data_IF_161070967956
#
_entry.id   IF_161070967956
#
_cell.length_a   1.000
_cell.length_b   1.000
_cell.length_c   1.000
_cell.angle_alpha   90.00
_cell.angle_beta   90.00
_cell.angle_gamma   90.00
#
_symmetry.space_group_name_H-M   'P 1'
#
loop_
_entity.id
_entity.type
_entity.pdbx_description
1 polymer ?
#
# COMPACT_ATOMS: atom_id res chain seq x y z
N UNK A 1 -21.35 -18.53 33.93
CA UNK A 1 -19.53 -18.54 34.47
C UNK A 1 -19.42 -19.35 36.14
N UNK A 2 -19.25 -20.55 35.72
CA UNK A 2 -18.90 -21.32 37.62
C UNK A 2 -17.57 -20.24 37.78
N UNK A 3 -17.82 -20.03 39.37
CA UNK A 3 -17.27 -19.21 40.09
C UNK A 3 -15.63 -20.03 40.18
N UNK A 4 -15.19 -21.04 39.96
CA UNK A 4 -13.71 -21.40 39.98
C UNK A 4 -13.41 -20.84 38.78
N UNK A 5 -13.48 -21.04 37.56
CA UNK A 5 -13.33 -20.75 36.28
C UNK A 5 -13.42 -19.45 36.57
N UNK A 6 -13.84 -18.47 37.05
CA UNK A 6 -13.57 -16.91 37.21
C UNK A 6 -12.72 -16.30 37.75
N UNK A 7 -12.31 -17.17 39.03
CA UNK A 7 -10.63 -16.92 39.59
C UNK A 7 -9.51 -17.57 38.84
N UNK A 8 -9.69 -18.77 38.15
CA UNK A 8 -8.67 -18.89 37.45
C UNK A 8 -8.52 -18.48 36.18
N UNK A 9 -9.67 -17.54 35.74
CA UNK A 9 -9.31 -16.48 34.31
C UNK A 9 -8.55 -15.26 35.20
N UNK A 10 -9.32 -14.97 36.14
CA UNK A 10 -8.36 -13.85 36.60
C UNK A 10 -7.14 -14.06 37.12
N UNK A 11 -7.09 -15.05 37.50
CA UNK A 11 -5.22 -15.40 37.94
C UNK A 11 -4.28 -15.35 36.83
N UNK A 12 -4.86 -15.92 35.57
CA UNK A 12 -4.16 -15.83 34.35
C UNK A 12 -4.17 -15.12 33.70
N UNK A 13 -5.35 -13.78 34.19
CA UNK A 13 -5.27 -12.39 33.33
C UNK A 13 -3.97 -11.68 34.17
N UNK A 14 -3.70 -11.35 35.28
CA UNK A 14 -3.39 -10.87 36.33
C UNK A 14 -1.80 -11.39 36.10
N UNK A 15 -0.92 -12.72 35.88
CA UNK A 15 -0.07 -13.33 35.04
C UNK A 15 0.30 -12.90 33.94
N UNK A 16 -0.74 -13.02 32.80
CA UNK A 16 -0.22 -12.08 31.48
C UNK A 16 0.03 -10.53 31.74
N UNK A 17 -0.13 -10.06 32.47
CA UNK A 17 -0.24 -8.59 32.78
C UNK A 17 1.09 -8.39 33.30
N UNK A 18 1.16 -9.15 34.63
CA UNK A 18 2.74 -8.73 34.77
C UNK A 18 4.52 -9.04 33.69
N UNK A 19 4.04 -10.56 33.20
CA UNK A 19 4.97 -10.80 32.69
C UNK A 19 4.89 -9.78 30.73
N UNK A 20 3.68 -9.65 30.47
CA UNK A 20 3.58 -8.80 29.02
C UNK A 20 3.14 -7.46 29.13
N UNK A 21 2.80 -7.03 30.00
CA UNK A 21 2.68 -5.92 30.39
C UNK A 21 0.67 -5.21 30.44
N UNK A 22 0.17 -4.22 30.78
CA UNK A 22 -0.72 -3.44 30.55
C UNK A 22 -1.36 -3.93 29.64
N UNK A 23 -2.81 -4.45 28.80
CA UNK A 23 -3.56 -4.27 27.94
C UNK A 23 -2.81 -5.54 26.67
N UNK A 24 -2.10 -6.55 27.08
CA UNK A 24 -1.45 -7.69 26.36
C UNK A 24 -2.77 -8.60 26.22
N UNK A 25 -3.51 -8.93 27.55
CA UNK A 25 -4.97 -9.49 26.62
C UNK A 25 -6.00 -8.22 26.93
N UNK A 26 -7.14 -8.06 26.32
CA UNK A 26 -8.39 -7.24 26.75
C UNK A 26 -9.42 -7.88 26.26
N UNK A 27 -10.75 -6.98 27.06
CA UNK A 27 -12.20 -7.71 26.40
C UNK A 27 -12.49 -7.14 25.44
N UNK A 28 -13.07 -7.20 23.90
CA UNK A 28 -13.15 -6.83 22.68
C UNK A 28 -14.46 -5.45 23.20
N UNK A 29 -15.21 -6.02 24.26
CA UNK A 29 -15.98 -4.96 24.81
C UNK A 29 -15.70 -3.44 25.39
N UNK A 30 -14.58 -3.62 25.93
CA UNK A 30 -14.16 -2.23 26.92
C UNK A 30 -12.91 -1.88 25.80
N UNK A 31 -12.96 -2.11 24.60
CA UNK A 31 -12.22 -1.27 23.34
C UNK A 31 -13.01 0.23 23.43
N UNK A 32 -13.42 0.83 23.57
CA UNK A 32 -13.48 2.33 22.44
C UNK A 32 -13.40 1.71 21.45
N UNK A 33 -14.09 1.81 20.19
CA UNK A 33 -13.85 1.15 18.78
C UNK A 33 -13.08 2.81 18.20
N UNK A 34 -11.82 2.78 18.17
CA UNK A 34 -11.15 4.38 17.65
C UNK A 34 -11.09 4.10 16.72
N UNK A 35 -11.61 5.01 15.91
CA UNK A 35 -11.70 5.36 14.11
C UNK A 35 -10.72 5.04 13.74
N UNK A 36 -10.02 4.34 12.86
CA UNK A 36 -8.79 4.07 11.92
C UNK A 36 -8.88 5.27 11.16
N UNK A 37 -7.70 6.28 11.63
CA UNK A 37 -6.96 7.24 11.12
C UNK A 37 -6.85 6.54 9.51
N UNK A 38 -7.37 7.27 8.49
CA UNK A 38 -7.24 7.58 7.29
C UNK A 38 -6.99 8.75 6.41
N UNK A 39 -6.44 8.31 5.34
CA UNK A 39 -5.93 9.80 4.38
C UNK A 39 -6.75 9.26 2.75
N UNK A 40 -7.35 10.72 2.33
CA UNK A 40 -7.85 10.62 1.50
C UNK A 40 -6.94 10.70 -0.21
N UNK A 41 -7.87 9.55 -0.37
CA UNK A 41 -7.35 9.31 -2.25
C UNK A 41 -7.51 10.89 -2.82
N UNK A 42 -8.34 11.74 -2.78
CA UNK A 42 -9.00 12.50 -3.32
C UNK A 42 -9.88 12.50 -4.30
N UNK A 43 -10.36 11.18 -4.38
CA UNK A 43 -11.64 10.90 -5.00
C UNK A 43 -12.77 11.00 -3.99
N UNK A 44 -13.87 11.42 -4.05
CA UNK A 44 -14.52 11.16 -3.17
C UNK A 44 -15.53 9.68 -3.29
N UNK A 45 -15.66 9.51 -4.23
CA UNK A 45 -15.93 7.87 -4.45
C UNK A 45 -15.60 6.69 -3.92
N UNK A 46 -13.90 7.13 -3.98
CA UNK A 46 -13.31 6.18 -3.40
C UNK A 46 -12.72 5.81 -2.32
N UNK A 47 -13.41 7.33 -1.76
CA UNK A 47 -12.82 7.01 -0.20
C UNK A 47 -14.17 6.96 0.35
N UNK A 48 -15.24 7.15 -0.12
CA UNK A 48 -16.42 6.47 0.52
C UNK A 48 -16.52 4.77 -0.10
N UNK A 49 -15.72 4.60 -0.91
CA UNK A 49 -16.05 3.05 -1.56
C UNK A 49 -14.93 1.86 -0.30
N UNK A 50 -13.59 2.78 0.37
CA UNK A 50 -12.99 2.40 0.95
C UNK A 50 -13.88 1.90 2.54
N UNK A 51 -14.72 2.95 2.70
CA UNK A 51 -15.78 2.72 4.45
C UNK A 51 -15.29 3.21 5.12
N UNK A 52 -14.04 4.02 5.27
CA UNK A 52 -13.55 4.35 5.94
C UNK A 52 -12.60 6.26 6.25
N UNK A 53 -13.03 6.49 4.47
CA UNK A 53 -12.96 8.23 4.28
C UNK A 53 -11.53 7.92 3.94
N UNK A 54 -10.73 6.82 3.59
CA UNK A 54 -9.44 6.66 2.88
C UNK A 54 -8.95 5.75 2.55
N UNK A 55 -7.66 6.03 2.63
CA UNK A 55 -6.65 4.58 2.87
C UNK A 55 -5.92 4.71 4.15
N UNK A 56 -6.18 3.50 5.07
CA UNK A 56 -6.01 3.48 6.55
C UNK A 56 -4.06 3.55 7.01
N UNK A 57 -4.28 4.92 7.99
CA UNK A 57 -2.84 4.67 8.56
C UNK A 57 -1.82 3.76 9.50
N UNK A 58 -1.03 3.31 9.64
CA UNK A 58 -0.62 2.12 9.98
C UNK A 58 -1.01 0.89 9.53
N UNK A 59 -1.19 0.92 7.93
CA UNK A 59 -1.15 -0.35 7.12
C UNK A 59 -0.54 -0.45 6.04
N UNK A 60 -0.23 -1.81 5.35
CA UNK A 60 0.34 -1.73 4.14
C UNK A 60 -1.07 -1.98 3.12
N UNK A 61 -0.56 -1.36 2.03
CA UNK A 61 -1.73 -0.64 1.11
C UNK A 61 -0.82 -1.39 -0.02
N UNK A 62 -1.59 -1.99 -1.51
CA UNK A 62 -1.70 -2.51 -2.51
C UNK A 62 -2.29 -1.81 -3.65
N UNK A 63 -1.58 -1.06 -4.50
CA UNK A 63 -2.70 -1.06 -5.61
C UNK A 63 -1.79 -1.59 -7.00
N UNK A 64 -2.73 -2.22 -7.62
CA UNK A 64 -2.14 -3.09 -8.62
C UNK A 64 -2.98 -3.06 -9.92
N UNK A 65 -2.67 -2.90 -11.29
CA UNK A 65 -3.05 -2.59 -12.66
C UNK A 65 -2.16 -2.79 -14.00
N UNK A 66 -2.96 -2.85 -15.00
CA UNK A 66 -2.76 -2.92 -16.19
C UNK A 66 -0.86 -1.40 -16.00
N UNK A 67 -0.32 -1.53 -16.91
CA UNK A 67 0.44 0.11 -17.49
C UNK A 67 -0.59 1.02 -17.85
N UNK A 68 -0.24 2.13 -17.50
CA UNK A 68 -1.07 3.43 -18.06
C UNK A 68 -2.60 3.06 -17.11
N UNK A 69 -2.84 2.58 -16.18
CA UNK A 69 -3.86 2.80 -15.84
C UNK A 69 -4.57 3.65 -14.44
N UNK A 70 -2.97 4.38 -14.21
CA UNK A 70 -3.22 5.52 -12.98
C UNK A 70 -2.90 5.13 -11.88
N UNK A 71 -2.30 4.40 -12.04
CA UNK A 71 -1.70 3.91 -10.25
C UNK A 71 -0.88 4.81 -10.11
N UNK A 72 0.36 5.33 -10.47
CA UNK A 72 1.05 6.24 -10.33
C UNK A 72 0.19 7.95 -9.83
N UNK A 73 -0.29 8.39 -10.65
CA UNK A 73 -1.14 9.24 -10.53
C UNK A 73 -2.52 9.13 -9.34
N UNK A 74 -2.71 8.58 -8.81
CA UNK A 74 -3.75 7.88 -7.70
C UNK A 74 -2.74 8.22 -6.47
N UNK A 75 -1.67 7.14 -6.31
CA UNK A 75 -0.72 7.67 -5.55
C UNK A 75 -0.09 9.15 -4.90
N UNK A 76 0.24 9.96 -6.31
CA UNK A 76 0.61 11.22 -5.80
C UNK A 76 -0.89 11.91 -5.38
N UNK A 77 -1.70 11.83 -6.00
CA UNK A 77 -3.08 12.41 -5.32
C UNK A 77 -3.17 12.39 -3.88
N UNK A 78 -2.90 11.04 -3.44
CA UNK A 78 -2.71 10.80 -2.26
C UNK A 78 -1.91 11.12 -1.61
N UNK A 79 -0.65 11.60 -1.91
CA UNK A 79 0.05 12.56 -1.27
C UNK A 79 0.10 13.86 -1.09
N UNK A 80 -0.68 14.50 -2.28
CA UNK A 80 -1.00 16.10 -2.79
C UNK A 80 -2.62 16.06 -1.24
N UNK A 81 -3.22 15.14 -0.89
CA UNK A 81 -4.37 15.28 -0.09
C UNK A 81 -3.54 15.11 1.51
N UNK A 82 -2.51 14.25 1.60
CA UNK A 82 -1.75 14.07 2.83
C UNK A 82 -0.88 15.50 3.62
N UNK A 83 -0.59 15.83 2.34
CA UNK A 83 0.53 17.19 2.30
C UNK A 83 -0.37 18.35 2.71
N UNK A 84 -1.87 18.59 2.68
CA UNK A 84 -2.71 19.15 2.73
C UNK A 84 -2.91 19.35 3.94
N UNK A 85 -3.05 18.43 4.73
CA UNK A 85 -3.16 18.24 6.01
C UNK A 85 -1.80 18.55 6.78
N UNK A 86 -0.91 18.54 6.45
CA UNK A 86 0.44 18.46 7.02
C UNK A 86 1.49 17.59 7.47
N UNK A 87 0.98 16.42 6.84
CA UNK A 87 1.95 15.24 6.40
C UNK A 87 3.77 15.13 6.11
N UNK A 88 4.00 14.35 6.16
CA UNK A 88 5.06 14.33 5.78
C UNK A 88 5.20 12.50 4.79
N UNK A 89 5.44 13.13 3.56
CA UNK A 89 5.60 11.94 2.31
C UNK A 89 7.11 11.85 1.94
N UNK A 90 6.60 10.15 1.84
CA UNK A 90 8.42 9.99 0.50
C UNK A 90 7.70 9.37 -0.22
N UNK A 91 8.48 9.24 -1.38
CA UNK A 91 8.01 8.22 -2.85
C UNK A 91 9.54 7.39 -3.15
N UNK A 92 9.55 5.97 -3.00
CA UNK A 92 10.46 5.34 -3.27
C UNK A 92 10.14 5.01 -4.62
N UNK A 93 11.33 5.49 -5.40
CA UNK A 93 11.20 5.38 -7.00
C UNK A 93 12.22 4.64 -7.50
N UNK A 94 11.55 3.46 -7.85
CA UNK A 94 12.61 2.19 -7.92
C UNK A 94 12.17 2.04 -9.45
N UNK A 95 11.16 2.82 -10.22
CA UNK A 95 11.26 2.62 -11.53
C UNK A 95 11.87 3.91 -12.33
N UNK A 96 12.87 4.64 -11.60
CA UNK A 96 13.45 6.19 -12.11
C UNK A 96 12.25 6.92 -12.89
N UNK A 97 11.54 6.87 -12.67
CA UNK A 97 9.92 7.35 -13.96
C UNK A 97 9.23 8.70 -12.93
N UNK A 98 9.58 9.07 -11.75
CA UNK A 98 9.01 9.90 -11.34
C UNK A 98 8.79 11.61 -11.76
N UNK A 99 7.73 11.99 -12.19
CA UNK A 99 7.98 13.40 -13.05
C UNK A 99 7.66 14.70 -12.42
N UNK A 100 8.39 15.53 -11.45
CA UNK A 100 7.95 16.87 -10.53
C UNK A 100 7.16 17.16 -11.00
N UNK A 101 7.04 17.81 -12.60
CA UNK A 101 6.37 18.41 -13.23
C UNK A 101 4.59 18.07 -12.96
N UNK A 102 4.58 16.57 -13.38
CA UNK A 102 3.21 16.05 -13.47
C UNK A 102 3.07 15.88 -12.10
N UNK A 103 3.70 15.74 -10.89
CA UNK A 103 3.53 15.28 -9.55
C UNK A 103 2.96 16.78 -9.24
N UNK A 104 3.63 18.02 -9.41
CA UNK A 104 3.11 19.58 -8.81
C UNK A 104 1.83 19.40 -9.33
N UNK A 105 1.72 19.03 -10.86
CA UNK A 105 -0.22 19.71 -11.27
C UNK A 105 -1.08 18.98 -10.71
N UNK A 106 -0.45 17.66 -10.27
CA UNK A 106 -1.69 17.53 -9.47
C UNK A 106 -1.93 17.88 -7.62
N UNK A 107 -0.96 18.27 -7.51
CA UNK A 107 -1.29 19.53 -5.85
C UNK A 107 -0.40 18.98 -4.98
N UNK A 108 1.37 17.91 -5.44
CA UNK A 108 1.53 17.67 -5.02
C UNK A 108 3.17 18.47 -4.50
N UNK A 109 2.80 19.23 -3.03
CA UNK A 109 4.50 20.27 -3.07
C UNK A 109 5.83 19.31 -3.23
N UNK A 110 6.21 19.54 -4.02
CA UNK A 110 7.67 18.83 -4.80
C UNK A 110 8.45 19.26 -3.80
N UNK A 111 8.63 20.32 -3.31
CA UNK A 111 9.82 20.28 -2.68
C UNK A 111 9.95 20.06 -1.10
N UNK A 112 8.54 19.52 -0.53
CA UNK A 112 8.93 19.04 0.59
C UNK A 112 8.41 17.11 0.38
N UNK A 113 8.35 17.20 -0.71
CA UNK A 113 8.70 15.04 -0.65
C UNK A 113 10.12 14.87 -1.00
N UNK A 114 9.82 13.57 -0.29
CA UNK A 114 11.16 13.24 -0.13
C UNK A 114 10.99 12.36 -1.47
N UNK A 115 12.48 11.96 -1.71
CA UNK A 115 12.23 11.43 -2.83
C UNK A 115 13.48 10.32 -2.87
N UNK A 116 13.52 8.97 -2.76
CA UNK A 116 14.67 7.92 -3.26
C UNK A 116 14.74 7.05 -4.61
N UNK A 117 15.96 7.21 -5.06
CA UNK A 117 16.08 6.29 -6.45
C UNK A 117 16.85 5.13 -5.79
N UNK A 118 16.76 3.81 -5.24
CA UNK A 118 17.36 2.76 -5.01
C UNK A 118 17.87 2.11 -6.16
N UNK A 119 18.93 1.43 -6.28
CA UNK A 119 19.32 0.52 -7.36
C UNK A 119 19.14 -0.36 -7.15
N UNK A 120 18.70 -1.14 -6.03
CA UNK A 120 18.47 -2.75 -5.90
C UNK A 120 17.00 -2.99 -4.92
N UNK A 121 16.18 -4.04 -5.11
CA UNK A 121 15.48 -4.00 -4.20
C UNK A 121 15.16 -4.31 -3.05
N UNK A 122 16.68 -4.84 -2.37
CA UNK A 122 16.61 -5.10 -0.94
C UNK A 122 16.91 -3.40 -0.48
N UNK A 123 17.84 -2.33 -0.91
CA UNK A 123 17.99 -0.67 -0.80
C UNK A 123 17.33 -0.67 -0.73
N UNK A 124 15.64 -0.48 -1.76
CA UNK A 124 14.36 0.30 -1.72
C UNK A 124 13.50 -0.31 -0.28
N UNK A 125 13.77 -1.71 -0.18
CA UNK A 125 13.13 -2.27 1.05
C UNK A 125 13.44 -1.69 2.09
N UNK A 126 14.72 -2.11 2.36
CA UNK A 126 15.58 -1.19 3.83
C UNK A 126 15.48 0.23 4.00
N UNK A 127 15.56 1.30 3.06
CA UNK A 127 15.14 2.92 3.34
C UNK A 127 13.66 2.49 3.32
N UNK A 128 12.52 1.86 3.37
CA UNK A 128 11.14 2.47 3.28
C UNK A 128 10.77 1.63 4.85
N UNK A 129 12.02 0.80 5.11
CA UNK A 129 11.69 0.14 6.83
C UNK A 129 12.43 1.45 7.65
N UNK A 130 13.83 1.63 7.15
CA UNK A 130 14.74 3.16 8.40
C UNK A 130 12.87 4.38 8.22
N UNK A 131 12.67 4.44 6.70
CA UNK A 131 11.51 5.51 6.95
C UNK A 131 10.58 5.63 7.86
N UNK A 132 9.73 4.12 7.74
CA UNK A 132 8.72 3.76 8.91
C UNK A 132 9.44 3.78 10.45
N UNK A 133 10.34 3.43 10.46
CA UNK A 133 11.26 3.19 12.09
C UNK A 133 11.32 4.30 12.86
N UNK A 134 11.46 5.34 11.80
CA UNK A 134 11.83 6.90 11.93
C UNK A 134 10.62 7.77 13.08
N UNK A 135 9.44 7.25 12.30
CA UNK A 135 8.05 7.66 13.08
C UNK A 135 7.92 8.93 12.79
N UNK A 136 8.24 9.38 11.83
CA UNK A 136 8.39 10.82 11.46
C UNK A 136 7.46 10.92 10.06
N UNK A 137 7.70 9.83 9.08
CA UNK A 137 6.66 10.06 7.81
C UNK A 137 5.29 9.41 7.74
N UNK A 138 4.48 10.17 7.09
CA UNK A 138 2.82 9.79 7.50
C UNK A 138 2.52 8.80 6.46
N UNK A 139 2.98 8.89 4.84
CA UNK A 139 3.16 7.96 4.04
C UNK A 139 4.20 7.79 2.97
N UNK A 140 4.31 6.77 2.47
CA UNK A 140 5.33 6.26 1.83
C UNK A 140 4.70 5.49 0.97
N UNK A 141 5.39 5.91 -0.65
CA UNK A 141 4.77 5.17 -1.44
C UNK A 141 6.25 4.30 -2.25
N UNK A 142 5.84 3.09 -3.24
CA UNK A 142 6.84 2.13 -3.16
C UNK A 142 6.57 1.77 -4.84
N UNK A 143 7.11 2.70 -5.60
CA UNK A 143 6.94 2.55 -7.36
C UNK A 143 7.87 1.51 -8.06
N UNK A 144 8.03 0.82 -8.33
CA UNK A 144 7.01 -0.59 -8.26
C UNK A 144 7.56 -1.50 -7.59
N UNK A 145 6.98 -2.79 -7.49
CA UNK A 145 7.55 -3.97 -6.69
C UNK A 145 7.73 -4.64 -8.04
N UNK A 146 7.60 -4.78 -9.31
CA UNK A 146 8.06 -5.00 -10.47
C UNK A 146 9.85 -4.63 -10.71
N UNK A 147 9.69 -3.45 -10.06
CA UNK A 147 11.36 -2.90 -10.08
C UNK A 147 12.29 -3.48 -8.96
N UNK A 148 11.49 -4.18 -8.04
CA UNK A 148 12.19 -4.46 -7.41
C UNK A 148 13.57 -5.51 -7.32
N UNK A 149 14.23 -5.60 -8.22
CA UNK A 149 15.12 -6.57 -8.50
C UNK A 149 16.41 -6.78 -7.40
N UNK A 150 16.46 -8.25 -7.44
CA UNK A 150 17.67 -8.24 -6.08
C UNK A 150 18.67 -8.07 -6.55
N UNK A 151 19.53 -7.76 -5.63
CA UNK A 151 20.99 -7.38 -5.80
C UNK A 151 21.86 -8.76 -6.69
N UNK A 152 21.37 -9.67 -6.34
CA UNK A 152 22.14 -11.32 -6.44
C UNK A 152 21.64 -11.28 -8.29
N UNK A 153 20.42 -11.14 -8.28
CA UNK A 153 19.85 -10.88 -9.82
C UNK A 153 20.72 -9.69 -11.09
N UNK A 154 21.16 -9.17 -10.54
CA UNK A 154 21.60 -7.47 -10.98
C UNK A 154 23.50 -8.26 -10.82
N UNK A 155 24.22 -8.72 -10.39
CA UNK A 155 25.15 -9.12 -10.05
C UNK A 155 25.34 -10.44 -10.77
N UNK A 156 24.29 -11.14 -10.97
CA UNK A 156 24.78 -12.61 -11.72
C UNK A 156 24.93 -12.40 -13.30
N UNK A 157 25.70 -13.10 -13.70
CA UNK A 157 25.48 -13.28 -15.27
C UNK A 157 24.43 -13.80 -15.92
N UNK A 158 24.13 -13.28 -17.48
CA UNK A 158 23.19 -13.02 -18.67
C UNK A 158 23.09 -14.52 -18.34
N UNK A 159 21.24 -15.01 -18.13
CA UNK A 159 21.12 -16.65 -17.88
C UNK A 159 21.01 -17.40 -17.11
N UNK A 160 21.87 -16.52 -15.77
CA UNK A 160 21.53 -17.22 -14.63
C UNK A 160 20.16 -17.19 -14.08
N UNK A 161 19.99 -18.12 -13.47
CA UNK A 161 18.30 -19.08 -12.89
C UNK A 161 18.16 -18.44 -12.07
N UNK A 162 17.48 -17.08 -11.73
CA UNK A 162 17.08 -16.24 -9.97
C UNK A 162 15.43 -16.59 -9.64
N UNK A 163 15.81 -17.81 -9.72
CA UNK A 163 14.09 -18.22 -9.73
C UNK A 163 13.31 -17.90 -7.98
N UNK A 164 12.59 -16.99 -8.07
CA UNK A 164 12.12 -16.47 -6.48
C UNK A 164 12.33 -16.04 -5.33
N UNK A 165 13.77 -15.33 -6.22
CA UNK A 165 14.58 -14.39 -4.73
C UNK A 165 13.85 -13.58 -4.97
N UNK A 166 13.25 -12.36 -5.96
CA UNK A 166 12.53 -11.40 -5.34
C UNK A 166 11.16 -11.46 -4.18
N UNK A 167 10.58 -12.61 -4.77
CA UNK A 167 9.18 -13.53 -3.95
C UNK A 167 9.79 -13.42 -2.60
N UNK A 168 10.81 -14.32 -1.95
CA UNK A 168 11.58 -14.13 -1.00
C UNK A 168 11.93 -13.18 -0.03
N UNK A 169 12.75 -11.75 -1.20
CA UNK A 169 12.96 -10.88 -0.35
C UNK A 169 11.39 -9.74 -0.20
N UNK A 170 10.44 -10.08 -1.13
CA UNK A 170 9.07 -9.19 -0.33
C UNK A 170 8.85 -9.98 0.99
N UNK A 171 8.78 -11.31 0.81
CA UNK A 171 8.16 -11.82 2.17
C UNK A 171 9.38 -11.12 3.41
N UNK A 172 10.15 -11.31 2.85
CA UNK A 172 11.38 -10.93 4.51
C UNK A 172 11.09 -9.39 4.80
N UNK A 173 11.10 -8.91 3.92
CA UNK A 173 10.93 -7.31 3.81
C UNK A 173 9.44 -6.93 4.48
N UNK A 174 8.49 -7.85 3.82
CA UNK A 174 7.03 -6.97 4.48
C UNK A 174 7.27 -7.89 6.18
N UNK A 175 7.43 -8.81 6.68
CA UNK A 175 7.15 -9.12 7.71
C UNK A 175 8.26 -8.13 8.92
N UNK A 176 8.97 -7.56 8.59
CA UNK A 176 9.83 -6.48 8.82
C UNK A 176 8.74 -5.52 8.96
N UNK A 177 8.36 -4.67 8.06
CA UNK A 177 7.79 -3.18 7.83
C UNK A 177 5.98 -3.64 8.52
N UNK A 178 5.52 -4.49 8.19
CA UNK A 178 4.02 -5.18 9.47
C UNK A 178 4.41 -4.95 10.61
N UNK A 179 5.61 -5.69 11.61
CA UNK A 179 6.08 -5.23 12.64
C UNK A 179 5.91 -4.12 13.04
N UNK A 180 6.69 -3.14 12.36
CA UNK A 180 7.28 -1.65 12.86
C UNK A 180 6.08 -0.58 12.66
N UNK A 181 4.91 -1.13 11.42
CA UNK A 181 4.26 0.23 10.92
C UNK A 181 3.03 0.36 11.92
N UNK A 182 2.41 -0.16 13.04
CA UNK A 182 1.38 -0.26 13.70
C UNK A 182 2.13 0.72 14.34
N UNK A 183 3.44 0.66 15.19
CA UNK A 183 3.83 2.12 15.66
C UNK A 183 4.02 3.06 15.74
N UNK A 184 4.62 3.19 13.78
CA UNK A 184 4.94 3.94 13.59
C UNK A 184 3.63 4.72 12.90
N UNK A 185 2.31 4.50 12.82
CA UNK A 185 1.12 5.01 12.14
C UNK A 185 1.11 5.53 10.84
N UNK A 186 1.95 5.61 10.41
CA UNK A 186 2.54 5.42 9.01
C UNK A 186 1.47 4.60 7.86
N UNK A 187 1.18 5.13 6.52
CA UNK A 187 0.62 4.55 5.81
C UNK A 187 1.82 3.79 4.81
N UNK A 188 1.55 2.66 4.16
CA UNK A 188 2.50 2.14 3.01
C UNK A 188 2.12 1.85 1.97
N UNK A 189 1.85 2.35 0.48
CA UNK A 189 1.37 2.21 -0.51
C UNK A 189 2.65 1.48 -1.33
N UNK A 190 2.31 -0.09 -2.04
CA UNK A 190 3.18 -0.78 -3.02
C UNK A 190 2.19 -0.46 -4.37
N UNK A 191 2.94 0.14 -5.36
CA UNK A 191 2.44 0.07 -6.45
C UNK A 191 3.00 -1.53 -7.24
N UNK A 192 1.47 -2.41 -7.89
CA UNK A 192 2.10 -3.40 -8.12
C UNK A 192 1.59 -3.87 -10.14
N UNK A 193 2.16 -4.18 -10.83
CA UNK A 193 1.95 -4.85 -12.49
C UNK A 193 1.49 -6.17 -12.07
N UNK A 194 0.50 -6.37 -13.15
CA UNK A 194 -0.07 -7.25 -13.54
C UNK A 194 0.88 -8.19 -14.38
N UNK A 195 0.69 -9.81 -14.12
CA UNK A 195 1.50 -10.59 -15.15
C UNK A 195 0.47 -11.50 -15.42
N UNK A 196 0.68 -12.46 -16.83
CA UNK A 196 -0.21 -13.10 -16.91
C UNK A 196 0.52 -14.71 -16.84
N UNK A 197 -0.11 -15.74 -16.04
CA UNK A 197 0.55 -16.82 -16.05
C UNK A 197 0.13 -18.07 -17.19
N UNK A 198 1.09 -18.48 -17.11
CA UNK A 198 1.03 -19.41 -18.75
C UNK A 198 0.69 -20.65 -18.32
N UNK A 199 -0.13 -21.34 -18.81
CA UNK A 199 -1.09 -22.57 -18.54
C UNK A 199 -2.50 -22.31 -17.99
N UNK A 200 -2.81 -21.66 -17.30
CA UNK A 200 -4.01 -21.48 -16.62
C UNK A 200 -5.12 -21.83 -17.48
N UNK A 201 -5.69 -22.76 -17.04
CA UNK A 201 -7.48 -23.43 -17.85
C UNK A 201 -8.40 -22.86 -16.99
N UNK A 202 -8.57 -22.58 -16.23
CA UNK A 202 -9.19 -22.33 -15.53
C UNK A 202 -9.06 -20.86 -14.11
N UNK A 203 -10.12 -20.02 -14.07
CA UNK A 203 -10.21 -18.83 -13.58
C UNK A 203 -9.58 -17.72 -14.08
N UNK A 204 -9.11 -16.45 -13.55
CA UNK A 204 -8.54 -15.68 -13.89
C UNK A 204 -6.51 -16.02 -14.07
N UNK A 205 -6.09 -15.76 -15.24
CA UNK A 205 -4.81 -16.02 -15.79
C UNK A 205 -3.70 -14.82 -15.01
N UNK A 206 -4.26 -13.78 -14.53
CA UNK A 206 -3.26 -12.22 -14.09
C UNK A 206 -3.20 -12.53 -12.44
N UNK A 207 -1.91 -12.30 -12.78
CA UNK A 207 -1.16 -12.15 -11.08
C UNK A 207 -0.39 -11.39 -10.85
N UNK A 208 0.11 -10.51 -9.50
CA UNK A 208 0.91 -9.81 -9.24
C UNK A 208 2.07 -9.89 -9.44
N UNK A 209 2.82 -9.28 -9.53
CA UNK A 209 4.71 -9.27 -9.79
C UNK A 209 4.95 -9.65 -7.74
N UNK A 210 6.29 -10.14 -7.21
CA UNK A 210 6.62 -9.99 -5.96
C UNK A 210 6.12 -11.80 -5.02
N UNK A 211 5.68 -12.54 -6.19
CA UNK A 211 5.06 -13.73 -5.27
C UNK A 211 3.46 -13.14 -4.62
N UNK A 212 3.40 -13.64 -3.42
CA UNK A 212 2.51 -13.70 -2.67
C UNK A 212 2.23 -12.86 -1.29
N UNK A 213 3.30 -12.63 -1.46
CA UNK A 213 3.23 -11.48 0.55
C UNK A 213 2.87 -10.29 0.46
N UNK A 214 2.61 -9.41 -0.67
CA UNK A 214 1.65 -8.60 -0.72
C UNK A 214 0.33 -8.57 -0.68
N UNK A 215 -0.26 -9.98 -1.22
CA UNK A 215 -1.89 -10.32 -1.23
C UNK A 215 -1.98 -10.86 0.38
N UNK A 216 -1.10 -11.27 1.18
CA UNK A 216 -1.13 -11.83 2.61
C UNK A 216 -1.20 -10.16 3.59
N UNK A 217 -0.12 -9.73 3.63
CA UNK A 217 0.30 -8.10 4.43
C UNK A 217 -0.68 -7.64 4.18
N UNK A 218 -0.92 -6.86 2.72
CA UNK A 218 -1.96 -5.80 2.82
C UNK A 218 -3.12 -5.74 3.40
N UNK A 219 -3.58 -5.04 4.00
CA UNK A 219 -5.06 -4.28 4.48
C UNK A 219 -6.37 -4.10 3.59
N UNK A 220 -5.71 -3.51 2.45
CA UNK A 220 -6.48 -3.11 1.65
C UNK A 220 -5.60 -3.45 0.09
N UNK A 221 -6.40 -3.53 -1.18
CA UNK A 221 -5.65 -4.06 -2.16
C UNK A 221 -7.04 -3.37 -3.44
N UNK A 222 -6.30 -2.66 -4.39
CA UNK A 222 -6.85 -2.20 -5.26
C UNK A 222 -6.84 -2.06 -6.06
N UNK A 223 -7.57 -2.86 -7.14
CA UNK A 223 -7.38 -3.27 -8.48
C UNK A 223 -8.02 -1.57 -9.64
N UNK A 224 -6.99 -1.35 -10.21
CA UNK A 224 -7.28 -0.26 -10.92
C UNK A 224 -7.05 -0.51 -12.48
N UNK A 225 -8.13 0.11 -13.28
CA UNK A 225 -8.36 -0.04 -14.83
C UNK A 225 -8.61 1.43 -15.44
N UNK A 226 -8.48 1.32 -16.61
CA UNK A 226 -8.97 2.19 -17.45
C UNK A 226 -10.36 1.53 -18.20
N UNK A 227 -11.24 2.13 -18.32
CA UNK A 227 -12.04 1.83 -18.95
C UNK A 227 -12.75 2.69 -20.27
N UNK A 228 -12.15 3.37 -20.02
CA UNK A 228 -12.67 4.45 -21.72
C UNK A 228 -11.68 6.15 -21.69
N UNK A 229 -12.07 6.65 -22.43
CA UNK A 229 -10.89 7.62 -23.17
C UNK A 229 -12.11 9.28 -22.77
N UNK A 230 -11.27 9.74 -21.88
CA UNK A 230 -11.98 10.96 -22.07
C UNK A 230 -11.81 12.22 -23.04
N UNK A 231 -12.77 13.08 -24.13
CA UNK A 231 -12.16 13.60 -24.85
C UNK A 231 -12.64 14.98 -25.09
N UNK A 232 -11.97 16.11 -25.59
CA UNK A 232 -12.69 17.50 -25.86
C UNK A 232 -12.46 17.14 -27.33
N UNK A 233 -13.77 17.28 -28.46
CA UNK A 233 -13.58 17.53 -29.55
C UNK A 233 -13.39 15.98 -30.02
N UNK A 234 -12.10 16.11 -31.07
CA UNK A 234 -11.25 14.54 -31.53
C UNK A 234 -10.22 14.36 -30.24
N UNK A 235 -9.66 15.77 -29.15
CA UNK A 235 -8.40 15.43 -28.62
C UNK A 235 -8.85 14.34 -27.59
N UNK A 236 -8.20 13.29 -27.02
CA UNK A 236 -7.98 12.60 -26.00
C UNK A 236 -7.16 13.67 -24.78
N UNK A 237 -8.25 13.96 -24.14
CA UNK A 237 -7.64 14.97 -22.98
C UNK A 237 -7.84 14.20 -21.57
N UNK A 238 -7.99 12.74 -21.30
CA UNK A 238 -8.16 12.17 -20.18
C UNK A 238 -7.96 10.55 -20.18
N UNK A 239 -8.67 9.86 -19.00
CA UNK A 239 -9.10 8.75 -19.12
C UNK A 239 -10.21 8.39 -18.16
N UNK A 240 -11.51 7.58 -18.16
CA UNK A 240 -12.16 6.96 -17.27
C UNK A 240 -11.03 6.08 -16.34
N UNK A 241 -11.43 5.89 -15.20
CA UNK A 241 -10.87 5.10 -15.01
C UNK A 241 -11.84 4.43 -13.14
N UNK A 242 -11.44 3.07 -13.32
CA UNK A 242 -12.43 1.90 -12.21
C UNK A 242 -11.20 1.81 -11.59
N UNK A 243 -12.02 1.84 -10.19
CA UNK A 243 -10.99 1.60 -9.06
C UNK A 243 -11.70 0.84 -8.21
N UNK A 244 -11.82 -0.74 -8.21
CA UNK A 244 -12.10 -1.58 -7.38
C UNK A 244 -11.38 -2.32 -6.28
N UNK A 245 -12.01 -2.03 -4.81
CA UNK A 245 -11.18 -2.76 -3.43
C UNK A 245 -11.48 -3.74 -3.54
N UNK A 246 -10.70 -4.75 -3.87
CA UNK A 246 -10.45 -6.45 -3.67
C UNK A 246 -10.18 -6.95 -2.26
N UNK A 247 -9.77 -6.33 -1.95
CA UNK A 247 -9.56 -6.49 -0.36
C UNK A 247 -9.68 -5.82 0.51
N UNK A 248 -10.24 -5.68 2.16
CA UNK A 248 -10.60 -4.50 2.86
C UNK A 248 -10.75 -5.12 4.23
N UNK A 249 -9.25 -5.04 5.09
CA UNK A 249 -9.43 -5.59 6.54
C UNK A 249 -10.55 -4.74 7.36
N UNK A 250 -10.85 -3.26 6.62
CA UNK A 250 -10.91 -2.17 7.69
C UNK A 250 -12.25 -1.89 7.67
N UNK A 251 -13.35 -2.86 6.27
CA UNK A 251 -14.46 -2.69 6.22
C UNK A 251 -14.85 -3.01 5.35
N UNK A 252 -16.46 -3.40 4.63
CA UNK A 252 -16.86 -4.38 3.96
C UNK A 252 -15.72 -4.34 2.46
N UNK A 253 -15.22 -4.96 1.71
CA UNK A 253 -14.68 -5.48 0.21
C UNK A 253 -15.37 -5.42 -0.57
N UNK A 254 -15.09 -5.58 -1.42
CA UNK A 254 -15.90 -5.49 -3.23
C UNK A 254 -16.71 -4.34 -3.46
N UNK A 255 -16.42 -3.01 -3.27
CA UNK A 255 -17.26 -1.88 -3.53
C UNK A 255 -16.21 -1.02 -4.51
N UNK A 256 -16.37 -0.52 -5.79
CA UNK A 256 -15.73 0.28 -6.72
C UNK A 256 -15.91 1.60 -6.67
N UNK A 257 -14.81 2.44 -7.33
CA UNK A 257 -15.68 3.74 -7.77
C UNK A 257 -15.15 3.81 -9.31
N UNK A 258 -15.92 5.24 -9.60
CA UNK A 258 -15.34 5.57 -11.01
C UNK A 258 -14.73 6.82 -11.16
N UNK A 259 -13.81 7.47 -11.71
CA UNK A 259 -13.46 8.37 -11.96
C UNK A 259 -12.56 9.23 -12.94
N UNK A 260 -12.11 10.77 -13.28
CA UNK A 260 -11.80 11.01 -14.24
C UNK A 260 -10.29 11.18 -14.19
N UNK A 261 -9.36 10.90 -14.94
CA UNK A 261 -8.27 11.29 -15.19
C UNK A 261 -7.76 12.23 -15.80
N UNK A 262 -7.60 13.30 -15.96
CA UNK A 262 -7.02 14.21 -16.83
C UNK A 262 -5.85 14.62 -16.75
N UNK A 263 -5.15 14.57 -18.30
CA UNK A 263 -3.83 14.75 -18.47
C UNK A 263 -3.77 16.23 -18.11
N UNK A 264 -2.50 16.56 -17.39
CA UNK A 264 -1.91 18.15 -17.19
C UNK A 264 -2.94 19.08 -16.71
N UNK A 265 -3.94 18.86 -16.34
CA UNK A 265 -4.84 19.88 -15.69
C UNK A 265 -4.86 19.61 -13.91
#
# INVERSE_FOLDING_TARGET
MDENKKRALAAALGQIEKQFGKGAVMRMGDHERQAIPAISTGSLGLDIALGIGGLPKGRIVEIYGPESSGKTTLTLSVIAEAQKHGATCAFVDAEHALDPDYAGKLGVNVDDLLVSQPDTGEQALEITDMLVRSNAIDVIIVDSVAALVPKAEIEGEMGDMHVGLQARLMSQALRKITGNIKNANCLVIFINQIRMKIGVMFGSPETTTGGNALKFYSSVRLDIRRTGAVKEGDEVVGSETRVKVVKNKVAPPFRQAEFQILYGK
#
